data_IF_825835703538
#
_entry.id   IF_825835703538
#
_cell.length_a   1.000
_cell.length_b   1.000
_cell.length_c   1.000
_cell.angle_alpha   90.00
_cell.angle_beta   90.00
_cell.angle_gamma   90.00
#
_symmetry.space_group_name_H-M   'P 1'
#
loop_
_entity.id
_entity.type
_entity.pdbx_description
1 polymer ?
#
# COMPACT_ATOMS: atom_id res chain seq x y z
N UNK A 1 -14.40 -10.64 -18.64
CA UNK A 1 -15.61 -10.78 -18.69
C UNK A 1 -16.54 -9.64 -19.42
N UNK A 2 -17.40 -10.45 -20.25
CA UNK A 2 -18.15 -9.22 -20.90
C UNK A 2 -18.89 -7.89 -19.74
N UNK A 3 -18.97 -6.60 -20.69
CA UNK A 3 -19.68 -5.95 -19.48
C UNK A 3 -21.04 -5.83 -19.27
N UNK A 4 -21.67 -6.48 -20.32
CA UNK A 4 -23.46 -7.20 -20.00
C UNK A 4 -23.03 -8.17 -19.19
N UNK A 5 -21.93 -8.71 -18.77
CA UNK A 5 -22.00 -9.77 -17.76
C UNK A 5 -22.81 -11.10 -17.48
N UNK A 6 -22.74 -11.65 -16.43
CA UNK A 6 -23.75 -12.87 -15.77
C UNK A 6 -24.16 -12.99 -14.90
N UNK A 7 -24.03 -12.05 -14.39
CA UNK A 7 -24.85 -11.15 -13.14
C UNK A 7 -26.07 -11.39 -13.30
N UNK A 8 -26.96 -11.77 -12.01
CA UNK A 8 -28.73 -12.03 -12.38
C UNK A 8 -29.47 -13.65 -12.94
N UNK A 9 -28.28 -14.01 -14.05
CA UNK A 9 -28.96 -14.91 -14.55
C UNK A 9 -28.31 -16.45 -13.60
N UNK A 10 -28.99 -17.68 -14.47
CA UNK A 10 -28.68 -19.04 -13.90
C UNK A 10 -27.41 -19.44 -14.55
N UNK A 11 -26.87 -19.97 -13.59
CA UNK A 11 -25.89 -20.96 -14.88
C UNK A 11 -25.66 -21.29 -15.67
N UNK A 12 -26.91 -22.35 -15.62
CA UNK A 12 -27.35 -22.60 -17.22
C UNK A 12 -27.22 -22.18 -17.91
N UNK A 13 -28.63 -20.71 -17.61
CA UNK A 13 -27.99 -19.42 -19.11
C UNK A 13 -27.02 -18.52 -19.30
N UNK A 14 -25.95 -18.79 -18.67
CA UNK A 14 -25.11 -18.52 -18.50
C UNK A 14 -23.53 -19.17 -19.17
N UNK A 15 -24.33 -20.43 -19.15
CA UNK A 15 -23.17 -21.81 -19.14
C UNK A 15 -22.33 -21.36 -20.97
N UNK A 16 -23.42 -21.26 -21.95
CA UNK A 16 -22.83 -20.91 -23.22
C UNK A 16 -22.04 -19.86 -23.74
N UNK A 17 -21.91 -18.65 -22.69
CA UNK A 17 -21.13 -17.86 -22.76
C UNK A 17 -19.43 -17.43 -22.08
N UNK A 18 -20.16 -18.56 -20.70
CA UNK A 18 -18.84 -18.97 -19.92
C UNK A 18 -18.03 -19.52 -20.72
N UNK A 19 -18.71 -21.21 -21.34
CA UNK A 19 -17.71 -22.15 -22.03
C UNK A 19 -17.02 -21.46 -23.48
N UNK A 20 -17.64 -20.28 -23.98
CA UNK A 20 -17.29 -19.83 -24.85
C UNK A 20 -15.78 -19.05 -24.55
N UNK A 21 -15.68 -18.49 -23.51
CA UNK A 21 -14.44 -17.85 -23.22
C UNK A 21 -12.88 -18.77 -23.14
N UNK A 22 -13.22 -20.38 -23.39
CA UNK A 22 -12.52 -20.72 -23.31
C UNK A 22 -11.19 -21.27 -21.91
N UNK A 23 -11.48 -20.54 -21.29
CA UNK A 23 -10.89 -20.69 -19.92
C UNK A 23 -11.91 -21.66 -18.60
N UNK A 24 -11.46 -22.66 -17.70
CA UNK A 24 -11.84 -23.28 -16.35
C UNK A 24 -12.84 -22.40 -16.09
N UNK A 25 -14.20 -22.24 -15.61
CA UNK A 25 -15.22 -21.86 -14.59
C UNK A 25 -14.98 -22.59 -13.42
N UNK A 26 -15.11 -21.92 -12.50
CA UNK A 26 -15.12 -22.74 -11.16
C UNK A 26 -16.43 -21.52 -10.41
N UNK A 27 -17.23 -22.51 -10.01
CA UNK A 27 -18.46 -22.26 -9.22
C UNK A 27 -18.72 -22.64 -7.77
N UNK A 28 -19.06 -21.20 -7.30
CA UNK A 28 -19.01 -21.20 -5.57
C UNK A 28 -20.56 -20.70 -4.98
N UNK A 29 -20.50 -20.52 -3.69
CA UNK A 29 -21.77 -20.55 -2.92
C UNK A 29 -21.61 -19.34 -2.25
N UNK A 30 -22.54 -18.25 -2.30
CA UNK A 30 -22.30 -17.15 -1.91
C UNK A 30 -23.60 -16.02 -1.17
N UNK A 31 -23.16 -15.90 0.14
CA UNK A 31 -24.29 -14.89 0.57
C UNK A 31 -25.12 -13.90 -0.57
N UNK A 32 -26.68 -14.24 -0.55
CA UNK A 32 -26.69 -13.17 -1.41
C UNK A 32 -28.52 -13.05 -1.56
N UNK A 33 -28.97 -11.69 -1.51
CA UNK A 33 -30.51 -11.83 -1.81
C UNK A 33 -31.03 -12.43 -2.95
N UNK A 34 -30.18 -12.95 -3.61
CA UNK A 34 -31.36 -13.47 -5.18
C UNK A 34 -30.88 -14.92 -4.84
N UNK A 35 -31.16 -16.01 -4.19
CA UNK A 35 -30.98 -17.34 -4.72
C UNK A 35 -30.97 -17.83 -5.88
N UNK A 36 -30.34 -18.92 -5.99
CA UNK A 36 -30.03 -19.53 -7.13
C UNK A 36 -29.92 -18.84 -8.59
N UNK A 37 -29.46 -17.13 -8.70
CA UNK A 37 -28.70 -16.64 -9.39
C UNK A 37 -27.22 -15.96 -9.09
N UNK A 38 -27.07 -15.54 -10.40
CA UNK A 38 -25.13 -15.39 -10.22
C UNK A 38 -25.26 -14.15 -9.29
N UNK A 39 -24.15 -14.23 -8.28
CA UNK A 39 -24.50 -12.81 -7.34
C UNK A 39 -23.03 -12.20 -7.85
N UNK A 40 -22.00 -12.81 -7.59
CA UNK A 40 -20.66 -12.51 -8.15
C UNK A 40 -19.78 -13.19 -8.88
N UNK A 41 -18.58 -12.63 -9.80
CA UNK A 41 -17.82 -12.54 -10.66
C UNK A 41 -16.76 -12.65 -10.38
N UNK A 42 -15.44 -12.87 -10.98
CA UNK A 42 -14.04 -12.92 -10.77
C UNK A 42 -13.30 -13.06 -12.01
N UNK A 43 -13.15 -12.54 -12.90
CA UNK A 43 -13.08 -10.85 -12.85
C UNK A 43 -14.81 -10.20 -12.98
N UNK A 44 -14.58 -9.04 -12.86
CA UNK A 44 -15.88 -8.16 -12.85
C UNK A 44 -16.42 -8.08 -14.05
N UNK A 45 -17.62 -8.05 -14.62
CA UNK A 45 -17.91 -7.96 -15.98
C UNK A 45 -17.22 -6.50 -16.12
N UNK A 46 -17.15 -6.92 -17.22
CA UNK A 46 -15.98 -5.14 -17.91
C UNK A 46 -14.39 -5.49 -18.15
N UNK A 47 -14.24 -6.12 -16.89
CA UNK A 47 -12.66 -6.32 -16.62
C UNK A 47 -11.91 -7.57 -17.13
N UNK A 48 -10.70 -7.40 -17.50
CA UNK A 48 -9.83 -8.93 -18.31
C UNK A 48 -9.77 -9.53 -17.28
N UNK A 49 -9.23 -11.26 -18.08
CA UNK A 49 -8.93 -12.15 -17.40
C UNK A 49 -7.41 -11.80 -16.48
N UNK A 50 -7.70 -12.45 -15.03
CA UNK A 50 -6.56 -12.42 -14.42
C UNK A 50 -5.45 -13.94 -14.95
N UNK A 51 -5.07 -13.72 -15.94
CA UNK A 51 -4.13 -14.67 -16.59
C UNK A 51 -4.89 -16.31 -16.46
N UNK A 52 -4.20 -17.47 -16.48
CA UNK A 52 -4.34 -18.55 -16.58
C UNK A 52 -5.35 -19.02 -15.05
N UNK A 53 -5.79 -17.74 -14.27
CA UNK A 53 -6.80 -18.55 -13.52
C UNK A 53 -8.14 -19.23 -13.50
N UNK A 54 -8.58 -18.96 -14.36
CA UNK A 54 -9.88 -19.07 -14.78
C UNK A 54 -11.03 -18.07 -13.94
N UNK A 55 -12.56 -18.11 -14.47
CA UNK A 55 -13.69 -17.52 -14.34
C UNK A 55 -13.92 -18.51 -12.88
N UNK A 56 -14.40 -17.20 -12.08
CA UNK A 56 -15.04 -17.92 -10.38
C UNK A 56 -16.28 -17.08 -10.65
N UNK A 57 -17.41 -17.75 -10.42
CA UNK A 57 -18.58 -17.45 -10.27
C UNK A 57 -19.30 -17.34 -8.73
N UNK A 58 -19.83 -16.70 -8.24
CA UNK A 58 -20.42 -16.64 -7.32
C UNK A 58 -22.08 -17.24 -7.39
N UNK A 59 -22.60 -18.63 -6.85
CA UNK A 59 -24.37 -18.34 -6.85
C UNK A 59 -24.47 -18.18 -5.68
N UNK A 60 -26.01 -17.36 -5.45
CA UNK A 60 -26.29 -16.78 -4.42
C UNK A 60 -27.47 -17.97 -3.79
N UNK A 61 -26.47 -18.05 -2.59
CA UNK A 61 -27.74 -18.98 -1.73
C UNK A 61 -28.42 -18.25 -0.98
N UNK A 62 -29.31 -18.95 -0.18
CA UNK A 62 -30.77 -18.47 0.93
C UNK A 62 -29.52 -18.60 2.27
N UNK A 63 -30.05 -17.38 2.98
CA UNK A 63 -28.90 -17.16 4.20
C UNK A 63 -29.04 -18.50 5.13
N UNK A 64 -28.01 -19.57 5.47
CA UNK A 64 -28.51 -21.07 6.40
C UNK A 64 -28.61 -20.85 7.44
N UNK A 65 -28.39 -19.47 8.22
CA UNK A 65 -28.01 -19.03 9.70
C UNK A 65 -28.80 -18.49 10.15
N UNK A 66 -30.29 -18.00 9.83
CA UNK A 66 -30.79 -16.79 10.05
C UNK A 66 -31.06 -16.36 12.00
N UNK A 67 -30.64 -17.66 12.35
CA UNK A 67 -31.05 -17.98 13.66
C UNK A 67 -29.63 -17.80 14.56
N UNK A 68 -28.39 -17.68 13.66
CA UNK A 68 -27.11 -17.92 14.22
C UNK A 68 -25.87 -17.04 13.68
N UNK A 69 -26.13 -16.47 13.13
CA UNK A 69 -25.39 -15.35 12.54
C UNK A 69 -25.90 -14.86 11.18
N UNK A 70 -26.36 -13.40 10.94
CA UNK A 70 -26.46 -12.61 9.51
C UNK A 70 -25.47 -12.43 8.72
N UNK A 71 -25.68 -13.10 7.22
CA UNK A 71 -24.27 -13.29 6.44
C UNK A 71 -24.62 -11.43 5.79
N UNK A 72 -23.03 -11.25 5.13
CA UNK A 72 -22.94 -10.29 4.35
C UNK A 72 -22.94 -10.26 2.98
N UNK A 73 -24.27 -9.36 2.49
CA UNK A 73 -24.62 -10.02 1.16
C UNK A 73 -23.80 -9.32 0.11
N UNK A 74 -23.71 -9.70 -1.09
CA UNK A 74 -22.75 -9.58 -2.08
C UNK A 74 -23.53 -8.12 -2.92
N UNK A 75 -24.57 -8.34 -2.52
CA UNK A 75 -25.45 -6.88 -3.14
C UNK A 75 -25.02 -5.66 -2.55
N UNK A 76 -24.12 -5.84 -1.61
CA UNK A 76 -23.67 -4.70 -0.75
C UNK A 76 -22.84 -3.56 -1.73
N UNK A 77 -22.03 -4.64 -2.65
CA UNK A 77 -20.74 -4.03 -3.58
C UNK A 77 -21.88 -3.09 -4.79
N UNK A 78 -21.45 -2.05 -4.74
CA UNK A 78 -21.55 -1.04 -5.37
C UNK A 78 -23.07 -0.51 -4.89
N UNK A 79 -23.27 -0.37 -3.81
CA UNK A 79 -24.67 0.50 -3.41
C UNK A 79 -23.70 1.29 -2.49
N UNK A 80 -24.66 2.55 -2.24
CA UNK A 80 -24.05 3.79 -1.95
C UNK A 80 -24.22 3.51 -0.50
N UNK A 81 -22.59 4.36 0.09
CA UNK A 81 -22.36 3.86 1.47
C UNK A 81 -23.25 3.98 2.11
N UNK A 82 -24.01 5.05 2.68
CA UNK A 82 -24.92 5.28 3.32
C UNK A 82 -26.35 4.69 3.66
N UNK A 83 -26.72 4.06 2.37
CA UNK A 83 -27.67 3.07 2.03
C UNK A 83 -27.13 1.62 2.68
N UNK A 84 -26.16 1.76 2.57
CA UNK A 84 -25.75 0.27 3.11
C UNK A 84 -25.14 0.05 4.58
N UNK A 85 -24.96 1.17 4.86
CA UNK A 85 -24.99 1.62 6.31
C UNK A 85 -26.17 0.97 7.06
N UNK A 86 -27.24 2.26 6.33
CA UNK A 86 -28.27 2.01 6.85
C UNK A 86 -29.13 0.52 7.16
N UNK A 87 -29.21 -0.47 5.74
CA UNK A 87 -29.60 -1.71 5.88
C UNK A 87 -28.83 -2.56 6.86
N UNK A 88 -27.25 -2.20 6.99
CA UNK A 88 -26.78 -3.43 7.55
C UNK A 88 -27.04 -3.19 9.13
N UNK A 89 -27.20 -1.75 9.54
CA UNK A 89 -27.69 -1.66 11.04
C UNK A 89 -29.28 -1.55 11.61
N UNK A 90 -29.58 -1.43 10.66
CA UNK A 90 -31.33 -2.01 9.99
C UNK A 90 -31.32 -3.46 10.67
N UNK A 91 -30.63 -4.43 10.37
CA UNK A 91 -30.18 -5.60 10.22
C UNK A 91 -29.42 -6.06 11.74
N UNK A 92 -29.30 -5.12 12.47
CA UNK A 92 -28.60 -4.93 13.45
C UNK A 92 -27.62 -5.23 13.82
N UNK A 93 -26.48 -5.00 12.75
CA UNK A 93 -24.97 -4.97 12.74
C UNK A 93 -24.30 -3.67 13.23
N UNK A 94 -23.53 -3.68 13.91
CA UNK A 94 -22.78 -2.72 14.19
C UNK A 94 -21.28 -2.10 12.67
N UNK A 95 -21.97 -1.23 12.58
CA UNK A 95 -21.48 -0.82 11.07
C UNK A 95 -20.53 0.45 11.52
N UNK A 96 -18.82 0.29 10.73
CA UNK A 96 -18.00 1.34 10.60
C UNK A 96 -17.46 1.42 9.23
N UNK A 97 -17.50 2.38 8.73
CA UNK A 97 -17.53 2.91 7.18
C UNK A 97 -15.75 2.94 7.55
N UNK A 98 -14.83 2.60 5.99
CA UNK A 98 -13.87 2.84 5.94
C UNK A 98 -13.16 3.50 4.82
N UNK A 99 -12.65 4.29 4.60
CA UNK A 99 -12.53 4.50 3.14
C UNK A 99 -11.39 4.00 2.58
N UNK A 100 -11.47 3.50 1.10
CA UNK A 100 -10.71 2.67 0.39
C UNK A 100 -10.53 3.23 -0.85
N UNK A 101 -9.08 3.58 -1.78
CA UNK A 101 -9.03 3.98 -2.92
C UNK A 101 -9.52 2.99 -3.67
N UNK A 102 -10.55 3.50 -4.68
CA UNK A 102 -11.15 3.19 -5.47
C UNK A 102 -11.57 4.23 -7.66
N UNK A 103 -11.98 3.16 -8.27
CA UNK A 103 -11.85 3.98 -9.39
C UNK A 103 -13.61 4.83 -9.25
N UNK A 104 -12.87 5.72 -10.28
CA UNK A 104 -14.29 6.98 -10.34
C UNK A 104 -15.88 6.65 -10.07
N UNK A 105 -16.15 5.25 -10.74
CA UNK A 105 -17.74 4.77 -10.74
C UNK A 105 -18.13 3.89 -9.35
N UNK A 106 -17.31 3.84 -8.38
CA UNK A 106 -17.39 3.89 -7.25
C UNK A 106 -17.05 4.39 -6.00
N UNK A 107 -16.97 5.93 -6.14
CA UNK A 107 -16.69 6.72 -4.93
C UNK A 107 -18.01 6.89 -4.52
N UNK A 108 -18.27 6.76 -3.98
CA UNK A 108 -19.17 6.49 -2.11
C UNK A 108 -19.80 5.66 -2.23
N UNK A 109 -19.40 4.90 -2.79
CA UNK A 109 -20.10 3.05 -2.65
C UNK A 109 -19.37 2.02 -2.41
N UNK A 110 -19.77 0.98 -1.91
CA UNK A 110 -19.43 0.20 -0.96
C UNK A 110 -18.18 -1.11 -2.07
N UNK A 111 -17.25 -1.05 -1.91
CA UNK A 111 -16.32 -1.58 -2.31
C UNK A 111 -15.96 -2.97 -1.95
N UNK A 112 -15.95 -3.43 -0.82
CA UNK A 112 -15.67 -4.51 0.00
C UNK A 112 -16.22 -4.09 1.41
N UNK A 113 -15.76 -5.36 2.15
CA UNK A 113 -16.10 -5.41 3.51
C UNK A 113 -15.44 -6.54 4.63
N UNK A 114 -15.46 -6.31 5.96
CA UNK A 114 -14.72 -7.41 6.42
C UNK A 114 -15.76 -7.69 7.86
N UNK A 115 -16.45 -8.86 7.72
CA UNK A 115 -16.48 -9.87 7.01
C UNK A 115 -16.72 -9.88 5.64
N UNK A 116 -16.38 -10.75 4.24
CA UNK A 116 -16.13 -10.73 3.30
C UNK A 116 -17.68 -10.25 2.61
N UNK A 117 -17.78 -9.58 1.41
CA UNK A 117 -18.90 -9.46 0.69
C UNK A 117 -19.64 -11.04 0.63
N UNK A 118 -20.45 -11.02 0.94
CA UNK A 118 -20.85 -12.61 0.31
C UNK A 118 -20.42 -13.72 1.24
N UNK A 119 -19.43 -13.41 2.21
CA UNK A 119 -19.12 -14.75 3.23
C UNK A 119 -20.03 -14.80 4.30
N UNK A 120 -20.36 -16.13 4.53
CA UNK A 120 -21.52 -16.81 5.71
C UNK A 120 -21.15 -16.14 6.70
N UNK A 121 -21.61 -15.51 7.96
CA UNK A 121 -20.76 -14.96 9.60
C UNK A 121 -22.12 -15.83 10.40
N UNK A 122 -21.19 -16.08 11.53
CA UNK A 122 -21.70 -16.49 12.84
C UNK A 122 -21.55 -15.67 13.65
N UNK A 123 -22.76 -15.52 14.16
CA UNK A 123 -22.73 -14.25 15.82
C UNK A 123 -22.79 -12.90 15.69
N UNK A 124 -23.23 -12.24 16.74
CA UNK A 124 -23.19 -10.73 16.73
C UNK A 124 -22.27 -10.12 16.26
N UNK A 125 -22.28 -9.59 14.99
CA UNK A 125 -20.32 -8.79 14.70
C UNK A 125 -20.64 -7.33 14.48
N UNK A 126 -19.58 -6.90 14.70
CA UNK A 126 -18.98 -5.47 14.12
C UNK A 126 -18.65 -5.66 12.71
N UNK A 127 -19.11 -5.08 11.77
CA UNK A 127 -18.61 -4.75 10.10
C UNK A 127 -18.25 -3.61 9.71
N UNK A 128 -17.13 -3.82 8.86
CA UNK A 128 -16.30 -2.82 8.54
C UNK A 128 -16.90 -2.76 6.82
N UNK A 129 -17.34 -1.51 6.83
CA UNK A 129 -17.57 -1.69 4.82
C UNK A 129 -16.83 -0.80 4.78
N UNK A 130 -16.11 -0.97 3.63
CA UNK A 130 -15.24 -0.19 2.81
C UNK A 130 -16.07 0.66 1.66
N UNK A 131 -15.68 1.65 1.59
CA UNK A 131 -16.33 2.67 0.95
C UNK A 131 -15.17 3.70 -0.62
N UNK A 132 -15.49 3.38 -1.18
CA UNK A 132 -14.95 4.27 -2.80
C UNK A 132 -14.48 4.98 -2.04
N UNK A 133 -13.32 5.67 -1.87
CA UNK A 133 -12.91 7.05 -2.02
C UNK A 133 -11.76 7.64 -2.62
N UNK A 134 -11.42 9.07 -2.83
CA UNK A 134 -10.74 9.99 -3.48
C UNK A 134 -9.87 10.54 -3.27
N UNK A 135 -8.83 11.02 -4.01
CA UNK A 135 -8.11 11.97 -3.33
C UNK A 135 -8.47 12.73 -2.23
N UNK A 136 -9.29 13.20 -1.99
CA UNK A 136 -9.89 14.68 -0.91
C UNK A 136 -9.93 13.89 0.20
N UNK A 137 -9.86 12.53 0.59
CA UNK A 137 -9.96 11.86 2.01
C UNK A 137 -8.25 11.08 2.08
N UNK A 138 -7.59 11.06 1.49
CA UNK A 138 -5.99 10.97 1.42
C UNK A 138 -5.52 11.09 3.04
N UNK A 139 -5.78 12.61 3.42
CA UNK A 139 -4.89 12.66 4.76
C UNK A 139 -5.88 11.93 5.72
N UNK A 140 -6.84 11.90 6.04
CA UNK A 140 -8.04 10.67 6.52
C UNK A 140 -7.57 9.40 6.44
N UNK A 141 -6.96 8.55 5.08
CA UNK A 141 -7.07 7.47 4.83
C UNK A 141 -5.89 7.03 5.18
N UNK A 142 -4.56 7.52 6.14
CA UNK A 142 -3.09 7.18 6.35
C UNK A 142 -2.89 7.88 7.46
N UNK A 143 -3.88 9.00 8.07
CA UNK A 143 -3.55 9.26 9.54
C UNK A 143 -4.41 9.46 10.68
N UNK A 144 -3.62 9.01 11.79
CA UNK A 144 -4.28 9.54 12.89
C UNK A 144 -3.76 10.34 13.53
N UNK A 145 -5.01 10.91 14.90
CA UNK A 145 -3.89 11.62 15.98
C UNK A 145 -3.60 11.23 16.93
N UNK A 146 -2.72 11.36 17.52
CA UNK A 146 -1.88 10.89 18.43
C UNK A 146 -1.52 12.05 19.97
N UNK A 147 -1.80 11.49 21.08
CA UNK A 147 -1.64 12.53 22.13
C UNK A 147 -0.98 11.86 22.71
N UNK A 148 0.54 12.37 22.72
CA UNK A 148 1.57 12.47 23.72
C UNK A 148 1.58 12.82 25.10
N UNK A 149 1.43 14.32 25.36
CA UNK A 149 0.92 14.75 26.64
C UNK A 149 -0.72 15.93 26.58
N UNK A 150 -1.14 16.39 27.77
CA UNK A 150 -2.23 17.24 27.45
C UNK A 150 -1.48 18.48 26.93
N UNK A 151 -0.37 18.95 26.28
CA UNK A 151 0.01 20.12 25.53
C UNK A 151 0.87 19.36 24.19
N UNK A 152 0.92 18.33 23.91
CA UNK A 152 1.31 17.62 22.43
C UNK A 152 0.65 17.01 21.77
N UNK A 153 -0.27 17.21 20.69
CA UNK A 153 -0.68 16.38 20.11
C UNK A 153 -0.78 16.31 18.52
N UNK A 154 -0.23 15.68 18.05
CA UNK A 154 0.09 15.42 16.17
C UNK A 154 -0.86 14.53 15.64
N UNK A 155 -0.87 14.77 14.46
CA UNK A 155 -1.04 14.48 13.36
C UNK A 155 -0.25 13.16 12.56
N UNK A 156 -0.02 12.41 12.72
CA UNK A 156 1.00 11.28 12.31
C UNK A 156 0.53 10.12 11.16
N UNK A 157 1.25 9.94 10.46
CA UNK A 157 1.22 8.65 9.65
C UNK A 157 0.98 7.16 10.79
N UNK A 158 -0.36 6.43 10.56
CA UNK A 158 -0.40 5.58 11.25
C UNK A 158 -0.83 4.15 10.51
N UNK A 159 -0.92 4.41 9.17
CA UNK A 159 -1.74 3.18 8.43
C UNK A 159 -0.17 3.67 6.83
N UNK A 160 -0.03 1.85 6.09
CA UNK A 160 -0.13 2.14 4.81
C UNK A 160 -1.01 1.34 4.50
N UNK A 161 -2.19 0.75 4.82
CA UNK A 161 -3.07 0.03 4.35
C UNK A 161 -4.07 0.65 2.91
N UNK A 162 -4.04 1.82 3.08
CA UNK A 162 -4.44 2.31 1.23
C UNK A 162 -4.17 1.68 0.55
N UNK A 163 -2.22 1.34 -0.09
CA UNK A 163 -1.57 0.61 -1.10
C UNK A 163 -2.21 -0.92 -0.92
N UNK A 164 -2.60 -1.38 0.15
CA UNK A 164 -2.80 -2.98 -0.28
C UNK A 164 -3.65 -3.27 -1.05
N UNK A 165 -3.35 -4.05 -2.05
CA UNK A 165 -4.17 -4.43 -3.33
C UNK A 165 -3.03 -5.00 -4.55
N UNK A 166 -3.78 -5.56 -5.58
CA UNK A 166 -3.26 -6.02 -6.57
C UNK A 166 -3.37 -4.42 -8.01
N UNK A 167 -2.15 -4.01 -8.16
CA UNK A 167 -1.87 -3.09 -9.15
C UNK A 167 -1.09 -3.49 -10.36
N UNK A 168 -1.85 -3.14 -11.93
CA UNK A 168 -1.56 -3.88 -13.14
C UNK A 168 -1.05 -2.81 -13.77
N UNK A 169 -0.27 -2.88 -14.61
CA UNK A 169 0.11 -2.39 -16.31
C UNK A 169 -1.37 -2.75 -17.00
N UNK A 170 -0.86 -2.05 -18.05
CA UNK A 170 -1.96 -2.60 -19.39
C UNK A 170 -1.68 -3.80 -19.95
N UNK A 171 -0.11 -3.67 -19.75
CA UNK A 171 0.44 -5.09 -20.83
C UNK A 171 0.59 -6.14 -19.49
N UNK A 172 0.04 -6.07 -18.51
CA UNK A 172 -0.42 -7.21 -17.59
C UNK A 172 0.45 -7.52 -16.60
N UNK A 173 1.60 -6.74 -16.79
CA UNK A 173 2.65 -6.74 -15.54
C UNK A 173 2.39 -5.98 -14.49
N UNK A 174 2.14 -6.83 -12.89
CA UNK A 174 1.42 -6.29 -11.49
C UNK A 174 2.47 -6.03 -10.59
N UNK A 175 1.58 -5.68 -9.60
CA UNK A 175 2.52 -5.05 -8.51
C UNK A 175 1.16 -5.83 -7.42
N UNK A 176 1.73 -6.36 -6.18
CA UNK A 176 0.89 -6.97 -5.26
C UNK A 176 1.18 -6.45 -3.63
N UNK A 177 0.70 -5.41 -3.21
CA UNK A 177 1.12 -4.95 -1.62
C UNK A 177 0.33 -5.71 -1.10
N UNK A 178 0.80 -6.55 0.12
CA UNK A 178 0.39 -6.53 1.40
C UNK A 178 0.75 -6.13 2.56
N UNK A 179 -0.11 -6.39 3.70
CA UNK A 179 0.44 -5.93 5.23
C UNK A 179 1.63 -6.31 5.69
N UNK A 180 2.54 -5.62 6.02
CA UNK A 180 3.66 -6.05 6.23
C UNK A 180 3.86 -7.01 7.60
N UNK A 181 3.44 -7.31 8.59
CA UNK A 181 3.18 -7.49 10.02
C UNK A 181 2.38 -8.21 10.24
N UNK A 182 2.37 -9.58 10.80
CA UNK A 182 1.62 -10.38 11.55
C UNK A 182 1.40 -10.33 13.13
N UNK A 183 2.50 -9.09 13.70
CA UNK A 183 2.45 -8.48 15.33
C UNK A 183 1.52 -7.49 15.30
N UNK A 184 1.11 -6.73 14.35
CA UNK A 184 -0.06 -5.66 13.94
C UNK A 184 -1.28 -6.72 14.50
N UNK A 185 -1.74 -7.06 15.60
CA UNK A 185 -2.96 -7.26 15.52
C UNK A 185 -4.19 -7.14 14.84
N UNK A 186 -3.67 -5.62 14.50
CA UNK A 186 -4.99 -5.20 13.93
C UNK A 186 -4.14 -4.49 12.15
N UNK A 187 -5.12 -5.36 11.88
CA UNK A 187 -4.85 -5.21 10.01
C UNK A 187 -4.83 -3.52 9.48
N UNK A 188 -5.50 -2.60 10.47
CA UNK A 188 -5.98 -1.86 9.85
C UNK A 188 -4.91 -0.37 10.75
N UNK A 189 -4.25 -1.01 11.69
CA UNK A 189 -2.83 0.25 11.98
C UNK A 189 -1.27 -0.52 11.28
N UNK A 190 -1.53 -1.04 10.18
CA UNK A 190 -0.31 -1.48 9.31
C UNK A 190 0.54 -0.51 8.70
N UNK A 191 1.48 -0.75 10.10
CA UNK A 191 1.92 0.89 9.50
C UNK A 191 3.91 0.32 7.91
N UNK A 192 3.74 -0.77 7.93
CA UNK A 192 4.25 -1.35 6.93
C UNK A 192 3.58 -2.11 5.77
N UNK A 193 4.39 -2.56 4.84
CA UNK A 193 3.94 -3.12 3.99
C UNK A 193 5.05 -4.12 2.64
N UNK A 194 4.62 -5.03 2.89
CA UNK A 194 5.26 -5.96 1.53
C UNK A 194 4.77 -6.03 0.28
N UNK A 195 5.70 -6.15 -0.46
CA UNK A 195 5.51 -6.58 -2.09
C UNK A 195 5.44 -7.91 -2.38
N UNK A 196 4.66 -8.31 -2.93
CA UNK A 196 4.85 -9.74 -3.32
C UNK A 196 5.07 -10.12 -4.90
N UNK A 197 5.71 -11.49 -5.29
CA UNK A 197 5.55 -11.55 -6.49
C UNK A 197 6.98 -11.31 -7.20
N UNK A 198 7.23 -11.68 -8.62
CA UNK A 198 8.62 -11.07 -9.20
C UNK A 198 9.33 -9.86 -8.51
N UNK A 199 8.61 -8.63 -8.57
CA UNK A 199 9.03 -7.00 -8.18
C UNK A 199 9.44 -7.04 -6.56
N UNK A 200 9.06 -8.37 -6.12
CA UNK A 200 9.15 -8.03 -4.65
C UNK A 200 11.40 -8.22 -4.16
N UNK A 201 11.56 -9.74 -5.59
CA UNK A 201 13.28 -9.72 -5.93
C UNK A 201 14.09 -9.09 -6.66
N UNK A 202 13.57 -8.09 -7.76
CA UNK A 202 13.83 -6.81 -8.43
C UNK A 202 14.41 -5.90 -7.22
N UNK A 203 14.77 -6.26 -5.79
CA UNK A 203 14.63 -4.69 -4.88
C UNK A 203 15.35 -5.85 -3.20
N UNK A 204 15.32 -6.71 -3.72
CA UNK A 204 16.29 -7.50 -2.66
C UNK A 204 17.88 -7.61 -2.77
N UNK A 205 18.08 -7.06 -1.45
CA UNK A 205 20.04 -7.23 -0.71
C UNK A 205 20.06 -8.67 -0.58
N UNK A 206 20.90 -8.93 -0.56
CA UNK A 206 21.30 -10.26 -0.56
C UNK A 206 22.16 -10.06 1.38
N UNK A 207 20.61 -9.69 2.14
CA UNK A 207 20.84 -9.33 3.77
C UNK A 207 19.93 -10.56 4.15
N UNK A 208 21.13 -12.24 4.27
CA UNK A 208 19.80 -12.59 4.95
C UNK A 208 20.26 -12.98 6.29
N UNK A 209 20.50 -12.04 7.18
CA UNK A 209 20.23 -11.58 8.79
C UNK A 209 18.74 -11.29 9.19
N UNK A 210 17.88 -10.64 8.28
CA UNK A 210 16.95 -9.58 9.21
C UNK A 210 15.65 -9.45 8.07
N UNK A 211 14.27 -10.02 8.64
CA UNK A 211 13.14 -10.12 7.73
C UNK A 211 12.67 -8.87 7.70
N UNK A 212 13.08 -7.99 9.18
CA UNK A 212 12.07 -6.64 9.28
C UNK A 212 12.79 -5.17 8.31
N UNK A 213 13.69 -5.60 7.48
CA UNK A 213 14.12 -4.51 6.93
C UNK A 213 13.81 -4.46 5.28
N UNK A 214 12.95 -5.12 5.11
CA UNK A 214 12.29 -5.10 3.71
C UNK A 214 10.97 -4.43 3.75
N UNK A 215 10.56 -3.63 4.35
CA UNK A 215 9.19 -2.86 4.45
C UNK A 215 9.28 -1.39 3.93
N UNK A 216 7.85 -1.50 3.11
CA UNK A 216 8.20 0.02 3.10
C UNK A 216 7.33 0.66 4.27
N UNK A 217 8.04 2.34 4.04
CA UNK A 217 7.30 3.68 5.01
C UNK A 217 7.16 4.16 4.14
N UNK A 218 7.10 5.75 5.03
CA UNK A 218 7.39 7.14 4.64
C UNK A 218 7.89 7.87 5.46
N UNK A 219 8.80 7.49 6.35
CA UNK A 219 9.42 8.27 7.06
C UNK A 219 11.14 7.92 7.16
N UNK A 220 11.95 8.51 7.30
CA UNK A 220 13.36 8.05 7.55
C UNK A 220 13.38 7.63 8.69
N UNK A 221 14.35 6.85 9.59
CA UNK A 221 14.90 6.28 10.89
C UNK A 221 14.97 7.49 11.40
N UNK A 222 14.94 7.90 12.24
CA UNK A 222 14.92 9.01 13.02
C UNK A 222 14.02 8.82 14.34
N UNK A 223 15.06 9.43 15.68
CA UNK A 223 14.64 9.56 17.27
C UNK A 223 13.89 10.19 17.24
N UNK A 224 13.53 11.47 16.66
CA UNK A 224 12.16 12.38 17.07
C UNK A 224 11.24 11.69 17.23
N UNK A 225 10.47 11.87 18.59
CA UNK A 225 9.16 11.34 18.81
C UNK A 225 7.80 11.87 17.70
N UNK A 226 8.10 12.88 17.33
CA UNK A 226 7.43 13.14 16.18
C UNK A 226 7.62 13.03 14.70
N UNK A 227 8.20 11.77 14.52
CA UNK A 227 9.06 11.32 13.50
C UNK A 227 8.22 11.33 12.01
N UNK A 228 7.09 10.55 12.57
CA UNK A 228 5.98 10.59 11.40
C UNK A 228 4.87 11.46 11.29
N UNK A 229 4.70 13.08 11.52
CA UNK A 229 4.12 13.64 12.20
C UNK A 229 3.84 14.63 10.87
N UNK A 230 2.51 14.68 10.24
CA UNK A 230 2.38 16.36 9.32
C UNK A 230 1.96 17.28 9.68
N UNK A 231 1.20 17.10 11.15
CA UNK A 231 1.06 18.19 11.68
C UNK A 231 1.20 18.35 13.39
N UNK A 232 1.60 19.16 14.08
CA UNK A 232 2.15 18.88 14.97
C UNK A 232 0.94 20.12 16.18
N UNK A 233 0.29 20.28 17.11
CA UNK A 233 -0.25 21.39 18.18
C UNK A 233 0.31 20.98 19.60
N UNK A 234 1.47 22.04 19.94
CA UNK A 234 1.61 21.96 21.29
C UNK A 234 2.03 23.37 21.76
N UNK A 235 1.72 24.33 21.00
CA UNK A 235 1.92 25.84 20.75
C UNK A 235 3.29 26.66 20.28
N UNK A 236 3.94 25.46 19.52
CA UNK A 236 5.05 26.33 19.25
C UNK A 236 5.17 26.28 17.84
N UNK A 237 5.64 27.53 17.31
CA UNK A 237 6.30 26.98 15.62
C UNK A 237 7.26 26.15 15.15
N UNK A 238 6.78 25.52 14.58
CA UNK A 238 7.68 24.23 14.88
C UNK A 238 8.45 24.94 12.80
N UNK A 239 9.70 25.01 12.72
CA UNK A 239 9.94 25.87 11.51
C UNK A 239 10.50 24.41 10.35
N UNK A 240 9.82 23.11 10.84
CA UNK A 240 10.15 22.08 10.06
C UNK A 240 9.82 20.88 10.69
N UNK A 241 8.82 19.99 9.71
CA UNK A 241 8.51 18.83 10.67
C UNK A 241 8.96 17.52 9.54
N UNK A 242 9.41 16.77 10.63
CA UNK A 242 10.02 15.40 9.55
C UNK A 242 9.53 14.78 7.89
N UNK A 243 8.20 15.06 7.91
CA UNK A 243 7.28 14.38 7.02
C UNK A 243 7.25 15.83 5.57
N UNK A 244 8.04 16.95 6.08
CA UNK A 244 7.11 18.18 5.36
C UNK A 244 7.85 18.00 4.15
N UNK A 245 8.35 17.32 3.09
CA UNK A 245 8.95 17.15 1.75
C UNK A 245 7.90 15.68 1.09
N UNK A 246 7.45 14.92 1.76
CA UNK A 246 6.50 13.70 0.97
C UNK A 246 5.80 14.50 0.53
N UNK A 247 5.02 13.42 -0.68
CA UNK A 247 3.78 14.49 -1.07
C UNK A 247 2.48 14.34 -0.01
N UNK A 248 2.58 13.37 1.19
CA UNK A 248 1.24 13.27 1.81
C UNK A 248 1.18 14.78 2.88
N UNK A 249 2.35 15.66 2.64
CA UNK A 249 2.21 16.38 3.13
C UNK A 249 1.50 17.48 2.68
N UNK A 250 1.83 17.78 1.54
CA UNK A 250 1.10 18.60 0.67
C UNK A 250 -0.50 18.75 0.21
N UNK A 251 -0.85 19.04 -0.49
CA UNK A 251 -2.76 19.36 -1.19
C UNK A 251 -2.80 18.78 -2.58
N UNK A 252 -2.01 17.92 -3.23
CA UNK A 252 -2.36 17.31 -4.27
C UNK A 252 -3.33 15.28 -4.17
N UNK A 253 -3.15 15.41 -2.90
CA UNK A 253 -3.64 14.22 -2.31
C UNK A 253 -3.24 13.16 -3.06
N UNK A 254 -1.89 12.92 -3.30
CA UNK A 254 -0.92 12.06 -3.34
C UNK A 254 -0.08 11.26 -2.17
N UNK A 255 0.67 10.19 -2.42
CA UNK A 255 1.64 9.77 -0.83
C UNK A 255 2.06 9.01 -1.95
N UNK A 256 3.70 9.45 -0.81
CA UNK A 256 4.64 8.50 -1.64
C UNK A 256 5.51 7.51 -0.50
N UNK A 257 6.24 5.92 -1.15
CA UNK A 257 6.39 5.38 -0.13
C UNK A 257 7.92 4.85 -0.29
N UNK A 258 9.16 4.41 0.23
CA UNK A 258 10.08 4.39 -0.17
C UNK A 258 10.49 3.14 0.79
N UNK A 259 11.39 1.99 0.34
CA UNK A 259 12.02 0.62 0.53
C UNK A 259 12.90 1.27 2.03
N UNK A 260 13.08 0.37 3.02
CA UNK A 260 14.21 0.74 4.26
C UNK A 260 14.09 1.73 4.70
N UNK A 261 12.98 2.76 4.53
CA UNK A 261 13.20 3.92 5.36
C UNK A 261 14.41 5.28 4.96
N UNK A 262 14.63 4.69 3.39
CA UNK A 262 16.13 5.69 3.27
C UNK A 262 16.98 5.01 3.96
N UNK A 263 17.57 4.40 4.16
CA UNK A 263 18.44 4.16 5.36
C UNK A 263 20.34 3.96 4.53
N UNK A 264 21.20 4.30 5.13
CA UNK A 264 22.15 3.93 4.22
C UNK A 264 23.06 2.53 4.08
N UNK A 265 23.98 2.93 3.41
CA UNK A 265 24.26 1.45 3.39
C UNK A 265 26.45 1.71 3.79
N UNK A 266 26.85 0.41 4.31
CA UNK A 266 27.92 0.33 4.75
C UNK A 266 28.36 -0.89 3.81
N UNK A 267 29.07 -0.57 2.78
CA UNK A 267 29.38 -1.52 2.16
C UNK A 267 28.21 -2.65 1.64
N UNK A 268 27.73 -3.40 2.06
CA UNK A 268 26.24 -4.32 1.69
C UNK A 268 25.58 -4.46 2.22
N UNK A 269 25.59 -4.24 3.53
CA UNK A 269 25.02 -4.06 4.76
C UNK A 269 24.08 -3.03 4.91
N UNK A 270 22.86 -2.87 5.81
CA UNK A 270 22.16 -1.44 6.16
C UNK A 270 23.21 -1.14 7.19
N UNK A 271 23.52 0.23 7.42
CA UNK A 271 24.10 1.07 8.16
C UNK A 271 23.15 1.50 8.82
N UNK A 272 23.31 1.06 10.35
CA UNK A 272 22.72 1.18 11.53
C UNK A 272 24.01 1.56 12.68
N UNK A 273 23.83 2.33 13.36
CA UNK A 273 24.84 3.40 14.76
C UNK A 273 24.71 2.73 15.77
N UNK A 274 23.58 1.47 15.57
CA UNK A 274 23.60 1.15 17.04
C UNK A 274 23.93 -0.09 17.15
N UNK A 275 23.81 -0.27 15.96
CA UNK A 275 24.45 -1.99 15.46
C UNK A 275 26.55 -2.15 15.28
N UNK A 276 27.00 -0.75 14.77
CA UNK A 276 28.56 -0.78 14.84
C UNK A 276 28.69 0.64 14.32
N UNK A 277 29.71 0.54 13.17
CA UNK A 277 30.28 1.57 12.91
C UNK A 277 30.55 1.22 11.49
N UNK A 278 30.69 1.94 10.23
CA UNK A 278 30.82 2.23 9.01
C UNK A 278 32.92 2.85 8.94
N UNK A 279 33.36 1.70 8.68
CA UNK A 279 35.15 2.14 8.59
C UNK A 279 35.51 1.39 7.56
N UNK A 280 35.72 2.63 6.65
CA UNK A 280 36.19 2.52 5.27
C UNK A 280 35.42 1.44 4.58
N UNK A 281 33.57 1.49 4.60
CA UNK A 281 32.89 0.97 4.03
C UNK A 281 32.94 0.09 4.36
N UNK A 282 33.51 -0.47 5.15
CA UNK A 282 32.65 -2.26 5.67
C UNK A 282 32.33 -1.86 7.44
N UNK A 283 31.34 -2.38 7.38
CA UNK A 283 30.74 -2.60 8.66
C UNK A 283 31.13 -3.22 9.85
N UNK A 284 31.50 -2.90 10.51
CA UNK A 284 32.17 -3.47 12.08
C UNK A 284 31.02 -3.20 13.08
N UNK A 285 30.43 -4.32 13.60
CA UNK A 285 29.71 -4.16 14.88
C UNK A 285 30.74 -3.85 15.97
N UNK A 286 30.00 -3.36 17.08
CA UNK A 286 31.18 -2.95 18.41
C UNK A 286 32.06 -4.05 19.09
N UNK A 287 31.18 -5.10 18.82
CA UNK A 287 32.49 -6.71 18.86
C UNK A 287 33.89 -6.57 18.36
N UNK A 288 33.29 -6.17 17.23
CA UNK A 288 34.47 -6.66 16.08
C UNK A 288 35.57 -4.75 16.08
N UNK A 289 34.92 -3.92 16.54
CA UNK A 289 35.80 -2.47 16.64
C UNK A 289 36.60 -2.61 17.87
N UNK A 290 35.84 -3.06 18.82
CA UNK A 290 36.70 -3.66 20.41
C UNK A 290 37.54 -4.22 20.11
N UNK A 291 37.67 -5.55 19.12
CA UNK A 291 39.10 -5.91 19.02
C UNK A 291 39.93 -5.74 18.11
N UNK A 292 39.41 -5.24 16.81
CA UNK A 292 39.93 -4.37 16.30
C UNK A 292 41.17 -2.87 16.78
N UNK A 293 40.78 -2.54 17.27
CA UNK A 293 41.07 -1.24 17.64
C UNK A 293 41.19 -0.80 19.45
N UNK A 294 41.45 -1.73 20.19
CA UNK A 294 41.99 -2.03 21.47
C UNK A 294 42.20 -0.97 22.23
N UNK A 295 42.88 0.07 21.51
CA UNK A 295 43.10 1.73 21.80
C UNK A 295 42.20 2.35 21.80
N UNK A 296 40.92 2.24 21.30
CA UNK A 296 39.76 3.04 21.95
C UNK A 296 38.96 2.25 22.43
N UNK A 297 38.51 3.21 23.47
CA UNK A 297 37.16 2.97 24.65
C UNK A 297 35.93 2.87 23.41
N UNK A 298 34.97 2.01 23.76
CA UNK A 298 33.70 1.65 23.69
C UNK A 298 33.00 3.44 23.37
N UNK A 299 33.19 4.57 23.78
CA UNK A 299 32.79 5.88 23.78
C UNK A 299 33.55 6.80 22.80
N UNK A 300 34.36 6.32 22.15
CA UNK A 300 35.36 6.90 21.32
C UNK A 300 36.09 6.15 19.85
N UNK A 301 34.76 5.26 19.66
CA UNK A 301 34.89 4.48 18.32
C UNK A 301 34.98 5.49 17.03
N UNK A 302 34.46 6.87 16.98
CA UNK A 302 34.23 7.98 16.67
C UNK A 302 35.28 8.40 16.09
N UNK A 303 36.11 8.48 16.87
CA UNK A 303 38.13 9.06 16.43
C UNK A 303 38.84 7.86 15.48
N UNK A 304 38.09 6.79 15.01
CA UNK A 304 39.20 5.15 14.83
C UNK A 304 39.25 6.11 13.13
N UNK A 305 40.41 5.90 12.77
CA UNK A 305 41.02 6.38 11.15
C UNK A 305 39.42 5.71 10.22
N UNK A 306 38.76 6.30 9.37
CA UNK A 306 38.30 5.83 8.51
C UNK A 306 36.82 5.18 8.60
N UNK A 307 36.18 5.35 10.29
CA UNK A 307 34.99 5.77 10.72
C UNK A 307 34.10 6.86 9.81
N UNK A 308 32.86 6.78 9.61
CA UNK A 308 32.07 7.31 8.35
C UNK A 308 32.25 7.25 7.48
N UNK A 309 33.12 6.92 6.77
CA UNK A 309 33.64 6.83 5.18
C UNK A 309 33.21 5.61 4.63
N UNK A 310 33.14 5.72 3.36
CA UNK A 310 32.70 5.12 2.45
C UNK A 310 30.72 4.40 2.64
N UNK A 311 30.30 5.30 3.35
CA UNK A 311 28.91 5.15 3.07
C UNK A 311 28.19 5.24 1.96
N UNK A 312 27.07 4.56 2.06
CA UNK A 312 26.48 5.07 0.82
C UNK A 312 24.86 5.04 0.66
N UNK A 313 24.02 5.95 0.13
CA UNK A 313 23.39 5.62 -0.27
C UNK A 313 22.86 5.03 -1.66
N UNK A 314 21.65 4.01 -1.53
CA UNK A 314 21.46 3.33 -3.37
C UNK A 314 20.09 3.59 -3.22
N UNK A 315 19.82 4.23 -4.90
CA UNK A 315 18.17 4.20 -5.37
C UNK A 315 17.44 2.53 -4.82
N UNK A 316 16.70 2.74 -4.21
CA UNK A 316 15.32 1.58 -3.76
C UNK A 316 14.26 1.90 -4.59
N UNK A 317 13.94 0.51 -4.53
CA UNK A 317 12.41 1.02 -4.60
C UNK A 317 11.43 2.30 -4.10
N UNK A 318 10.56 3.39 -4.70
CA UNK A 318 10.31 4.47 -4.61
C UNK A 318 8.74 4.47 -5.25
N UNK A 319 7.63 4.33 -4.36
CA UNK A 319 6.34 4.04 -5.34
C UNK A 319 5.65 5.72 -5.11
N UNK A 320 5.08 5.95 -6.15
CA UNK A 320 3.80 6.97 -6.35
C UNK A 320 3.00 6.55 -6.19
N UNK A 321 1.83 6.65 -4.90
CA UNK A 321 -0.01 6.35 -5.80
C UNK A 321 -0.69 7.89 -5.97
N UNK A 322 -0.96 7.48 -6.94
CA UNK A 322 -2.07 8.68 -7.18
C UNK A 322 -3.40 8.13 -7.37
N UNK A 323 -4.25 8.78 -6.61
CA UNK A 323 -6.24 8.13 -6.31
C UNK A 323 -6.65 8.92 -7.68
N UNK A 324 -7.86 8.81 -7.81
CA UNK A 324 -8.56 9.51 -8.74
C UNK A 324 -8.85 10.95 -8.10
N UNK A 325 -8.99 11.99 -9.21
CA UNK A 325 -9.12 13.85 -8.65
C UNK A 325 -8.23 14.19 -7.83
N UNK A 326 -6.63 13.36 -8.21
CA UNK A 326 -5.06 14.16 -7.34
C UNK A 326 -5.28 14.99 -8.22
N UNK A 327 -4.47 15.91 -7.97
CA UNK A 327 -3.43 17.07 -8.47
C UNK A 327 -2.53 16.58 -9.15
N UNK A 328 -2.46 15.76 -10.39
CA UNK A 328 -1.14 15.08 -11.06
C UNK A 328 -0.86 16.41 -12.00
N UNK A 329 -1.66 17.10 -12.46
CA UNK A 329 -0.65 18.25 -13.53
C UNK A 329 -0.17 19.44 -12.59
N UNK A 330 -0.76 19.58 -10.73
CA UNK A 330 -0.04 20.61 -10.10
C UNK A 330 1.40 19.86 -9.96
N UNK A 331 1.66 18.62 -9.78
CA UNK A 331 3.02 17.90 -9.43
C UNK A 331 3.64 18.02 -10.29
N UNK A 332 3.31 17.50 -11.72
CA UNK A 332 4.17 17.62 -12.97
C UNK A 332 4.58 19.13 -13.35
N UNK A 333 3.56 20.09 -13.10
CA UNK A 333 4.06 21.67 -13.18
C UNK A 333 5.21 21.85 -11.90
N UNK A 334 5.52 21.53 -10.46
CA UNK A 334 6.40 21.35 -9.53
C UNK A 334 7.89 20.85 -9.98
N UNK A 335 7.60 20.44 -10.90
CA UNK A 335 9.57 19.72 -11.27
C UNK A 335 9.77 18.34 -10.51
N UNK A 336 8.57 17.99 -10.31
CA UNK A 336 8.67 16.48 -9.07
C UNK A 336 9.00 15.22 -10.08
N UNK A 337 8.57 15.17 -11.38
CA UNK A 337 8.90 14.31 -12.44
C UNK A 337 10.19 14.51 -13.12
N UNK A 338 11.04 13.88 -13.88
CA UNK A 338 12.13 14.10 -14.58
C UNK A 338 11.04 13.64 -16.08
N UNK A 339 10.71 14.81 -16.87
CA UNK A 339 10.79 14.64 -18.23
C UNK A 339 8.95 14.59 -18.17
N UNK A 340 8.12 14.36 -19.25
CA UNK A 340 6.65 13.99 -19.82
C UNK A 340 6.99 12.73 -20.53
N UNK A 341 5.46 12.16 -19.95
CA UNK A 341 4.93 11.18 -20.46
C UNK A 341 4.34 11.22 -21.96
N UNK A 342 3.92 10.74 -22.40
CA UNK A 342 3.79 10.32 -24.34
C UNK A 342 2.94 10.85 -24.16
N UNK A 343 2.10 9.77 -22.82
CA UNK A 343 0.23 9.28 -22.89
C UNK A 343 -0.22 9.78 -21.50
N UNK A 344 -1.63 10.31 -21.14
CA UNK A 344 -1.64 10.45 -20.34
C UNK A 344 -2.43 9.31 -19.78
N UNK A 345 -2.35 8.99 -18.28
CA UNK A 345 -2.98 7.85 -17.39
C UNK A 345 -4.61 7.76 -17.73
N UNK A 346 -5.39 7.20 -17.49
CA UNK A 346 -6.51 6.91 -17.05
C UNK A 346 -6.78 7.39 -15.49
N UNK A 347 -6.91 8.93 -15.68
CA UNK A 347 -7.97 9.48 -14.00
C UNK A 347 -8.64 9.07 -13.49
N UNK A 348 -9.57 8.36 -14.74
CA UNK A 348 -11.29 7.81 -13.56
C UNK A 348 -10.33 6.74 -12.66
N UNK A 349 -9.08 5.79 -12.93
CA UNK A 349 -8.48 4.45 -11.97
C UNK A 349 -7.51 5.33 -11.22
N UNK A 350 -7.35 4.96 -10.00
CA UNK A 350 -5.94 5.18 -8.73
C UNK A 350 -5.13 4.23 -9.22
N UNK A 351 -3.89 4.48 -9.31
CA UNK A 351 -2.59 3.97 -9.81
C UNK A 351 -1.25 4.23 -9.04
N UNK A 352 -0.41 3.62 -9.61
CA UNK A 352 0.77 3.59 -8.90
C UNK A 352 1.93 3.59 -9.96
N UNK A 353 2.90 4.61 -9.55
CA UNK A 353 3.76 4.55 -10.53
C UNK A 353 5.11 4.41 -9.63
N UNK A 354 6.24 3.41 -10.62
CA UNK A 354 7.36 3.18 -9.91
C UNK A 354 8.78 3.76 -9.90
N UNK A 355 9.45 4.32 -9.49
CA UNK A 355 10.95 4.41 -9.66
C UNK A 355 11.85 3.66 -10.03
N UNK A 356 12.42 3.67 -11.37
CA UNK A 356 13.50 3.00 -12.36
C UNK A 356 14.63 3.32 -12.33
N UNK A 357 15.24 2.88 -11.78
CA UNK A 357 17.19 3.56 -11.94
C UNK A 357 18.15 3.34 -12.83
N UNK A 358 17.52 2.87 -13.76
CA UNK A 358 17.59 2.91 -15.26
C UNK A 358 17.77 4.17 -15.96
N UNK A 359 16.46 5.53 -15.49
CA UNK A 359 16.57 6.64 -15.52
C UNK A 359 17.66 7.62 -15.32
N UNK A 360 18.71 7.34 -14.69
CA UNK A 360 19.18 8.17 -14.22
C UNK A 360 20.45 7.57 -13.92
N UNK A 361 21.52 8.79 -14.39
CA UNK A 361 23.07 8.97 -14.37
C UNK A 361 23.86 8.01 -13.31
N UNK A 362 23.41 8.28 -12.07
CA UNK A 362 24.25 7.29 -11.12
C UNK A 362 22.69 7.54 -10.35
N UNK A 363 22.94 5.82 -9.57
CA UNK A 363 21.75 5.08 -8.78
C UNK A 363 22.61 4.50 -6.96
N UNK A 364 23.48 5.29 -7.08
CA UNK A 364 24.42 5.25 -5.85
C UNK A 364 25.38 6.78 -5.31
N UNK A 365 24.98 6.94 -4.42
CA UNK A 365 26.26 8.34 -3.58
C UNK A 365 26.93 7.87 -2.80
N UNK A 366 28.09 8.00 -2.31
CA UNK A 366 28.84 8.23 -1.33
C UNK A 366 28.37 8.95 -0.73
N UNK A 367 28.38 9.31 0.66
CA UNK A 367 28.43 10.30 1.60
C UNK A 367 29.04 10.45 2.52
N UNK A 368 29.91 11.77 2.84
CA UNK A 368 31.11 11.93 4.08
C UNK A 368 30.11 12.21 4.90
N UNK A 369 29.54 11.09 6.32
CA UNK A 369 29.05 11.58 7.42
C UNK A 369 29.53 12.88 8.14
N UNK A 370 29.13 13.85 8.14
CA UNK A 370 29.69 14.66 9.44
C UNK A 370 29.25 14.62 10.95
N UNK A 371 29.49 13.78 12.16
CA UNK A 371 28.74 13.40 13.11
C UNK A 371 28.48 12.51 13.24
N UNK A 372 28.25 11.16 12.36
CA UNK A 372 27.37 10.15 12.21
C UNK A 372 25.96 11.07 11.62
N UNK A 373 25.27 11.97 10.87
CA UNK A 373 24.60 12.19 10.63
C UNK A 373 24.12 11.64 9.49
N UNK A 374 22.96 10.59 9.10
CA UNK A 374 22.73 10.14 8.05
C UNK A 374 21.09 10.19 7.68
N UNK A 375 20.90 11.07 7.77
CA UNK A 375 19.36 11.71 7.49
C UNK A 375 18.97 12.19 6.57
N UNK A 376 20.29 12.37 5.46
CA UNK A 376 20.48 13.27 4.37
C UNK A 376 20.47 12.48 3.14
N UNK A 377 19.29 11.46 2.56
CA UNK A 377 19.66 10.60 1.91
C UNK A 377 18.62 11.56 0.94
N UNK A 378 19.72 11.39 -0.51
CA UNK A 378 19.08 12.77 -1.09
C UNK A 378 18.00 11.60 -2.37
N UNK A 379 17.99 10.41 -2.62
CA UNK A 379 17.35 9.75 -3.09
C UNK A 379 15.74 9.98 -2.25
N UNK A 380 15.47 9.78 -0.97
CA UNK A 380 14.10 9.70 -0.57
C UNK A 380 13.69 11.67 0.06
N UNK A 381 12.61 12.03 -0.25
CA UNK A 381 12.26 12.86 0.64
C UNK A 381 12.49 13.18 2.13
N UNK A 382 13.35 14.18 2.51
CA UNK A 382 13.56 14.11 4.36
C UNK A 382 13.15 15.41 4.55
N UNK A 383 13.51 15.49 6.33
CA UNK A 383 13.51 17.56 6.46
C UNK A 383 13.99 17.64 5.68
N UNK A 384 15.08 17.89 4.83
CA UNK A 384 15.81 19.07 4.30
C UNK A 384 15.90 18.84 3.24
N UNK A 385 15.48 18.19 2.38
CA UNK A 385 14.84 18.38 1.03
C UNK A 385 14.08 17.34 0.37
N UNK A 386 13.61 17.76 -0.72
CA UNK A 386 12.29 16.70 -1.86
C UNK A 386 13.57 15.76 -1.94
N UNK A 387 12.92 14.96 -2.89
CA UNK A 387 13.60 13.44 -3.43
C UNK A 387 14.76 14.10 -4.60
N UNK A 388 15.54 13.71 -5.56
CA UNK A 388 15.27 14.10 -6.77
C UNK A 388 14.39 13.72 -7.39
N UNK A 389 14.40 14.60 -8.83
CA UNK A 389 13.00 14.23 -9.57
C UNK A 389 12.51 12.64 -9.85
N UNK A 390 11.92 12.00 -9.69
CA UNK A 390 11.19 11.02 -9.72
C UNK A 390 11.65 10.37 -11.35
N UNK A 391 11.39 9.29 -11.59
CA UNK A 391 11.43 8.86 -13.27
C UNK A 391 10.73 7.70 -12.73
N UNK A 392 10.41 7.20 -14.29
CA UNK A 392 9.87 7.66 -15.05
C UNK A 392 8.70 8.32 -15.01
N UNK A 393 8.43 9.91 -15.57
CA UNK A 393 7.26 10.26 -15.63
C UNK A 393 5.88 9.59 -15.67
N UNK A 394 4.87 9.85 -15.44
CA UNK A 394 3.83 9.26 -15.67
C UNK A 394 3.34 8.73 -16.65
N UNK A 395 3.21 7.78 -17.76
CA UNK A 395 2.66 7.32 -18.81
C UNK A 395 1.35 6.41 -18.47
N UNK A 396 0.33 6.12 -19.61
CA UNK A 396 -0.44 5.52 -19.51
C UNK A 396 0.53 3.67 -20.00
N UNK A 397 1.50 3.67 -20.21
CA UNK A 397 2.31 2.50 -20.33
C UNK A 397 3.10 2.39 -19.23
N UNK A 398 3.29 3.05 -18.14
CA UNK A 398 3.91 2.72 -17.20
C UNK A 398 3.78 3.12 -15.59
N UNK A 399 2.36 2.92 -15.41
CA UNK A 399 1.43 3.19 -13.98
C UNK A 399 0.85 1.74 -13.73
N UNK A 400 0.56 1.74 -12.76
CA UNK A 400 0.08 0.16 -12.30
C UNK A 400 -1.27 1.23 -11.86
N UNK A 401 -2.84 0.24 -12.34
CA UNK A 401 -3.58 1.13 -12.01
C UNK A 401 -3.98 -0.41 -11.05
N UNK A 402 -5.56 0.25 -10.18
CA UNK A 402 -6.02 -0.85 -9.48
C UNK A 402 -6.60 -1.57 -10.02
N UNK A 403 -6.42 -3.07 -9.36
CA UNK A 403 -7.25 -4.07 -9.61
C UNK A 403 -8.53 -4.29 -8.78
N UNK A 404 -9.61 -3.72 -8.98
CA UNK A 404 -10.71 -4.09 -8.09
C UNK A 404 -11.06 -5.28 -8.16
N UNK A 405 -11.04 -6.41 -6.62
CA UNK A 405 -11.62 -7.28 -6.02
C UNK A 405 -12.30 -7.22 -4.45
N UNK A 406 -13.37 -6.90 -5.14
CA UNK A 406 -14.60 -6.80 -4.01
C UNK A 406 -15.33 -8.14 -3.56
N UNK A 407 -14.65 -9.39 -3.92
CA UNK A 407 -15.05 -10.70 -3.50
C UNK A 407 -13.71 -11.34 -3.48
N UNK A 408 -13.29 -11.95 -1.92
CA UNK A 408 -12.89 -13.12 -1.72
C UNK A 408 -13.57 -14.50 -2.06
N UNK A 409 -13.16 -14.96 -3.31
CA UNK A 409 -13.49 -16.19 -4.07
C UNK A 409 -13.10 -17.34 -2.95
N UNK A 410 -11.67 -17.25 -2.37
CA UNK A 410 -10.87 -18.24 -1.01
C UNK A 410 -11.79 -18.49 0.15
N UNK A 411 -12.48 -17.75 0.62
CA UNK A 411 -13.44 -17.81 1.90
C UNK A 411 -14.82 -18.27 1.73
N UNK A 412 -15.14 -18.81 0.22
CA UNK A 412 -16.27 -19.05 -0.47
C UNK A 412 -16.35 -20.67 -0.24
N UNK A 413 -17.08 -21.44 -0.63
CA UNK A 413 -17.98 -23.12 -0.44
C UNK A 413 -18.06 -22.83 -1.90
N UNK A 414 -16.70 -23.84 -2.38
CA UNK A 414 -16.75 -24.29 -4.07
C UNK A 414 -17.81 -25.65 -3.96
N UNK A 415 -18.69 -25.37 -4.97
CA UNK A 415 -20.15 -26.11 -5.76
C UNK A 415 -19.21 -27.46 -6.91
N UNK A 416 -18.51 -26.45 -8.03
CA UNK A 416 -18.86 -27.08 -8.88
C UNK A 416 -17.63 -26.32 -10.09
N UNK A 417 -17.34 -27.13 -11.02
CA UNK A 417 -16.80 -26.53 -12.31
C UNK A 417 -17.32 -27.00 -13.63
N UNK A 418 -17.48 -26.05 -14.53
CA UNK A 418 -18.34 -26.23 -15.45
C UNK A 418 -17.69 -26.31 -16.83
#
# INVERSE_FOLDING_TARGET
MPEKGVIGKTVEEAAPLLKSMGVPVKVYKVASLHPGKIAATNPMPGEPLDGNKGIFIGIGEEDKYPDSGRSVPVELFDKDKDEAYKMMSDEGFKVRLVPRYSSRKHLGKIVGSNPGLGQSHRGDSDITLYYGADASETKKMFTSKKYYSENLTTVEVSTLTPFVGKWCTKSGDCLEFEPGSSMDKDSEQNSSLRLHGPHAMDDLVNDDKTQYYHSFGMWQFTQNLVGSAIKVYDGEKHNSLPMQNTLLFGDTGMVDIFRDGGDPYCGNEIYDVHSGLCVNGKFQDYQDLDRNYPDYSHNNFIDVPGVNKGITYKMRAYFVLVPVSAKLDELEASGFFKGKGKTKPDMDRPFILRRDPKYYSKSEITVASKDGDMRDNPFVPTSKHKAIPFAPAPDDSNVYYLVEKPFDFTGFIKDREL
#
